data_IF_337892282145
#
_entry.id   IF_337892282145
#
_cell.length_a   1.000
_cell.length_b   1.000
_cell.length_c   1.000
_cell.angle_alpha   90.00
_cell.angle_beta   90.00
_cell.angle_gamma   90.00
#
_symmetry.space_group_name_H-M   'P 1'
#
loop_
_entity.id
_entity.type
_entity.pdbx_description
1 polymer ?
#
# COMPACT_ATOMS: atom_id res chain seq x y z
N UNK A 1 11.88 19.84 -8.17
CA UNK A 1 11.84 20.64 -9.78
C UNK A 1 12.36 21.98 -9.67
N UNK A 2 12.16 22.66 -11.33
CA UNK A 2 12.64 24.32 -10.79
C UNK A 2 11.80 24.64 -9.83
N UNK A 3 12.89 25.99 -9.39
CA UNK A 3 12.30 27.15 -8.73
C UNK A 3 10.39 27.56 -8.96
N UNK A 4 10.04 27.98 -8.04
CA UNK A 4 8.72 28.62 -8.29
C UNK A 4 9.13 29.81 -8.75
N UNK A 5 7.99 30.48 -9.90
CA UNK A 5 7.94 31.39 -10.13
C UNK A 5 6.44 31.49 -10.81
N UNK A 6 5.82 32.41 -10.40
CA UNK A 6 4.32 32.70 -10.39
C UNK A 6 3.88 33.07 -12.07
N UNK A 7 4.14 34.16 -12.19
CA UNK A 7 4.58 34.31 -14.17
C UNK A 7 4.51 33.48 -15.07
N UNK A 8 5.47 32.75 -14.69
CA UNK A 8 5.71 31.57 -15.43
C UNK A 8 4.19 30.64 -15.19
N UNK A 9 4.47 30.49 -13.98
CA UNK A 9 3.16 29.34 -13.84
C UNK A 9 2.15 29.93 -14.39
N UNK A 10 1.31 31.20 -13.54
CA UNK A 10 0.24 31.59 -14.80
C UNK A 10 -0.07 31.80 -16.39
N UNK A 11 0.80 31.90 -16.61
CA UNK A 11 1.06 31.34 -18.19
C UNK A 11 0.95 30.17 -18.44
N UNK A 12 1.52 29.44 -18.19
CA UNK A 12 1.56 27.79 -18.61
C UNK A 12 0.26 27.43 -18.25
N UNK A 13 -0.20 27.57 -16.69
CA UNK A 13 -1.49 26.93 -16.41
C UNK A 13 -2.56 27.60 -17.45
N UNK A 14 -2.57 29.31 -17.84
CA UNK A 14 -3.20 29.93 -19.07
C UNK A 14 -3.60 29.02 -20.03
N UNK A 15 -2.09 28.98 -20.84
CA UNK A 15 -1.98 27.87 -21.85
C UNK A 15 -2.24 26.37 -22.31
N UNK A 16 -2.24 25.82 -20.86
CA UNK A 16 -2.77 24.82 -20.85
C UNK A 16 -4.68 24.69 -20.60
N UNK A 17 -5.12 25.43 -20.51
CA UNK A 17 -6.65 25.84 -19.95
C UNK A 17 -6.84 25.12 -18.65
N UNK A 18 -6.26 25.16 -17.54
CA UNK A 18 -5.97 24.50 -16.44
C UNK A 18 -7.34 25.27 -15.57
N UNK A 19 -7.11 26.65 -15.65
CA UNK A 19 -8.04 27.29 -15.19
C UNK A 19 -9.19 26.98 -14.49
N UNK A 20 -10.51 26.35 -15.55
CA UNK A 20 -11.34 25.95 -15.28
C UNK A 20 -11.19 24.75 -14.56
N UNK A 21 -10.25 23.88 -14.76
CA UNK A 21 -10.39 22.30 -13.84
C UNK A 21 -10.23 22.63 -12.48
N UNK A 22 -9.04 23.21 -11.84
CA UNK A 22 -9.09 24.34 -11.12
C UNK A 22 -9.96 24.83 -10.19
N UNK A 23 -10.75 24.98 -10.89
CA UNK A 23 -12.22 25.65 -10.42
C UNK A 23 -13.29 24.89 -9.34
N UNK A 24 -12.74 23.40 -10.18
CA UNK A 24 -13.65 22.75 -10.54
C UNK A 24 -12.66 21.69 -8.85
N UNK A 25 -11.91 22.24 -8.30
CA UNK A 25 -11.13 21.13 -7.83
C UNK A 25 -11.75 21.56 -6.86
N UNK A 26 -12.03 20.53 -5.31
CA UNK A 26 -12.30 20.90 -3.75
C UNK A 26 -11.34 22.37 -3.23
N UNK A 27 -9.65 22.16 -3.55
CA UNK A 27 -9.07 23.20 -2.87
C UNK A 27 -8.29 23.64 -4.16
N UNK A 28 -8.86 23.80 -5.41
CA UNK A 28 -8.13 24.34 -5.98
C UNK A 28 -6.80 23.87 -6.76
N UNK A 29 -6.16 24.60 -6.94
CA UNK A 29 -4.63 23.98 -7.45
C UNK A 29 -3.48 23.21 -6.61
N UNK A 30 -4.17 23.60 -5.29
CA UNK A 30 -3.74 22.67 -3.89
C UNK A 30 -3.80 21.15 -3.69
N UNK A 31 -4.88 21.34 -4.86
CA UNK A 31 -5.80 20.19 -4.49
C UNK A 31 -4.86 18.46 -4.75
N UNK A 32 -4.70 17.82 -3.48
CA UNK A 32 -4.14 16.50 -3.59
C UNK A 32 -4.96 15.36 -4.81
N UNK A 33 -4.29 15.11 -6.14
CA UNK A 33 -4.87 14.24 -7.04
C UNK A 33 -4.60 13.02 -6.59
N UNK A 34 -3.97 12.60 -5.57
CA UNK A 34 -3.79 10.76 -5.60
C UNK A 34 -2.64 10.36 -6.78
N UNK A 35 -2.25 8.86 -5.73
CA UNK A 35 -1.13 8.00 -6.68
C UNK A 35 -2.02 7.97 -7.90
N UNK A 36 -0.76 8.21 -9.22
CA UNK A 36 -1.59 7.94 -10.30
C UNK A 36 -2.17 9.08 -11.05
N UNK A 37 -2.80 9.96 -10.42
CA UNK A 37 -3.72 11.37 -9.93
C UNK A 37 -4.80 10.49 -10.75
N UNK A 38 -4.88 9.34 -9.93
CA UNK A 38 -6.62 8.91 -9.50
C UNK A 38 -7.84 9.76 -9.27
N UNK A 39 -7.69 11.00 -9.15
CA UNK A 39 -8.88 11.84 -8.93
C UNK A 39 -8.64 12.53 -10.58
N UNK A 40 -8.18 12.59 -11.00
CA UNK A 40 -8.02 13.07 -12.64
C UNK A 40 -8.46 12.37 -13.62
N UNK A 41 -9.52 13.23 -14.66
CA UNK A 41 -9.56 12.50 -15.85
C UNK A 41 -8.67 12.44 -16.84
N UNK A 42 -8.76 11.44 -17.94
CA UNK A 42 -8.08 11.34 -19.23
C UNK A 42 -7.18 13.07 -19.57
N UNK A 43 -8.08 13.81 -19.81
CA UNK A 43 -7.41 14.74 -20.23
C UNK A 43 -7.09 15.93 -19.67
N UNK A 44 -7.37 15.56 -18.13
CA UNK A 44 -6.93 16.96 -17.32
C UNK A 44 -5.16 16.00 -16.74
N UNK A 45 -5.09 14.54 -16.98
CA UNK A 45 -3.36 14.32 -16.60
C UNK A 45 -2.99 14.44 -17.86
N UNK A 46 -3.47 14.49 -19.01
CA UNK A 46 -2.57 14.84 -20.24
C UNK A 46 -2.27 16.73 -20.45
N UNK A 47 -3.11 17.56 -20.18
CA UNK A 47 -3.01 18.77 -19.90
C UNK A 47 -1.96 19.03 -18.65
N UNK A 48 -2.22 18.57 -17.41
CA UNK A 48 -0.95 18.54 -16.61
C UNK A 48 0.39 17.73 -17.00
N UNK A 49 0.47 16.55 -17.27
CA UNK A 49 1.59 16.78 -17.90
C UNK A 49 2.26 17.21 -19.04
N UNK A 50 1.61 17.81 -20.31
CA UNK A 50 1.94 19.01 -20.68
C UNK A 50 2.13 20.03 -20.15
N UNK A 51 1.60 20.83 -19.21
CA UNK A 51 2.01 22.09 -18.67
C UNK A 51 3.60 22.08 -17.36
N UNK A 52 4.01 20.55 -17.04
CA UNK A 52 4.63 20.07 -16.56
C UNK A 52 6.33 20.16 -17.44
N UNK A 53 5.80 19.39 -18.65
CA UNK A 53 6.71 19.61 -19.81
C UNK A 53 7.04 20.94 -20.23
N UNK A 54 6.30 21.85 -20.38
CA UNK A 54 5.88 23.50 -20.67
C UNK A 54 7.31 24.32 -19.37
N UNK A 55 6.98 24.25 -18.42
CA UNK A 55 7.64 25.04 -16.89
C UNK A 55 8.58 24.47 -16.95
N UNK A 56 9.27 23.44 -17.56
CA UNK A 56 10.32 22.65 -16.91
C UNK A 56 11.76 23.85 -18.14
N UNK A 57 11.26 24.40 -19.43
CA UNK A 57 12.10 25.11 -20.19
C UNK A 57 12.83 24.56 -20.82
N UNK A 58 13.23 23.31 -21.27
CA UNK A 58 14.15 22.52 -22.11
C UNK A 58 14.00 23.07 -23.48
N UNK A 59 14.94 22.80 -24.41
CA UNK A 59 15.48 23.42 -25.84
C UNK A 59 14.87 22.55 -26.55
N UNK A 60 14.44 21.17 -26.66
CA UNK A 60 14.13 20.84 -27.20
C UNK A 60 12.73 19.88 -26.68
N UNK A 61 11.53 19.88 -27.01
CA UNK A 61 10.46 19.12 -26.67
C UNK A 61 10.25 17.82 -27.64
N UNK A 62 9.95 16.71 -26.93
CA UNK A 62 9.54 15.59 -27.72
C UNK A 62 8.02 15.40 -26.91
N UNK A 63 7.27 15.30 -27.57
CA UNK A 63 5.90 15.05 -27.77
C UNK A 63 4.88 13.59 -28.42
N UNK A 64 4.47 12.92 -27.14
CA UNK A 64 3.93 11.86 -27.79
C UNK A 64 2.66 11.81 -27.35
N UNK A 65 1.83 12.13 -28.55
CA UNK A 65 0.45 12.35 -28.53
C UNK A 65 -0.57 12.40 -27.48
N UNK A 66 -0.14 14.17 -27.54
CA UNK A 66 -0.40 14.74 -25.56
C UNK A 66 -1.90 15.09 -25.88
N UNK A 67 -2.84 15.26 -27.20
CA UNK A 67 -3.72 15.55 -27.54
C UNK A 67 -4.84 14.56 -27.74
N UNK A 68 -4.29 13.54 -27.19
CA UNK A 68 -5.39 11.93 -27.76
C UNK A 68 -6.78 12.08 -26.89
N UNK A 69 -6.36 12.05 -25.43
CA UNK A 69 -7.43 12.17 -24.36
C UNK A 69 -7.91 13.38 -24.41
N UNK A 70 -8.14 14.66 -24.89
CA UNK A 70 -9.12 15.76 -24.98
C UNK A 70 -9.96 16.57 -26.12
N UNK A 71 -11.06 16.92 -25.78
CA UNK A 71 -11.96 17.06 -26.93
C UNK A 71 -11.14 18.20 -28.08
N UNK A 72 -11.58 18.27 -29.16
CA UNK A 72 -11.31 18.83 -30.64
C UNK A 72 -11.39 20.31 -30.04
N UNK A 73 -11.97 21.35 -29.27
CA UNK A 73 -11.81 22.35 -28.80
C UNK A 73 -10.45 23.17 -28.03
N UNK A 74 -10.36 22.11 -27.24
CA UNK A 74 -9.60 22.17 -25.98
C UNK A 74 -8.26 21.78 -26.78
N UNK A 75 -8.07 20.65 -27.81
CA UNK A 75 -7.20 20.43 -28.79
C UNK A 75 -6.50 21.41 -29.31
N UNK A 76 -7.26 21.88 -29.95
CA UNK A 76 -6.90 23.20 -30.83
C UNK A 76 -6.34 24.27 -30.32
N UNK A 77 -7.33 24.43 -29.04
CA UNK A 77 -6.75 25.97 -28.02
C UNK A 77 -5.15 25.34 -27.67
N UNK A 78 -5.09 24.15 -26.74
CA UNK A 78 -3.69 23.82 -27.03
C UNK A 78 -2.55 23.86 -27.68
N UNK A 79 -2.89 23.01 -29.12
CA UNK A 79 -1.80 23.00 -30.24
C UNK A 79 -1.38 25.18 -30.99
N UNK A 80 -2.41 25.88 -30.82
CA UNK A 80 -2.38 27.02 -30.91
C UNK A 80 -1.74 27.78 -30.12
N UNK A 81 -1.95 27.33 -28.68
CA UNK A 81 -1.33 28.30 -27.12
C UNK A 81 -0.08 27.77 -26.72
N UNK A 82 0.20 26.46 -26.87
CA UNK A 82 1.60 25.73 -26.40
C UNK A 82 2.39 25.47 -27.38
N UNK A 83 1.95 24.80 -28.26
CA UNK A 83 2.56 24.77 -29.43
C UNK A 83 2.73 25.81 -30.26
N UNK A 84 2.23 26.78 -30.91
CA UNK A 84 2.91 27.70 -31.84
C UNK A 84 2.76 29.41 -31.15
N UNK A 85 2.23 29.86 -30.15
CA UNK A 85 2.79 30.71 -29.27
C UNK A 85 3.97 30.48 -27.74
N UNK A 86 3.63 29.65 -27.09
CA UNK A 86 4.35 29.61 -25.94
C UNK A 86 5.82 28.94 -26.45
N UNK A 87 6.09 27.79 -27.35
CA UNK A 87 7.25 26.99 -27.78
C UNK A 87 7.41 27.26 -29.07
N UNK A 88 7.01 28.33 -29.51
CA UNK A 88 7.32 29.07 -31.10
C UNK A 88 9.19 28.84 -31.26
N UNK A 89 9.31 29.61 -30.49
CA UNK A 89 11.15 29.77 -30.42
C UNK A 89 12.01 28.67 -30.25
N UNK A 90 11.25 27.20 -29.46
CA UNK A 90 12.05 26.43 -29.44
C UNK A 90 12.08 24.60 -30.47
N UNK A 91 12.87 24.14 -30.20
CA UNK A 91 12.71 22.19 -31.36
C UNK A 91 11.70 21.64 -30.84
N UNK A 92 10.83 21.27 -31.54
CA UNK A 92 9.30 20.60 -31.17
C UNK A 92 9.21 19.08 -32.16
N UNK A 93 8.89 18.37 -31.87
CA UNK A 93 8.93 16.48 -32.16
C UNK A 93 7.49 16.40 -31.89
N UNK A 94 6.33 16.04 -32.30
CA UNK A 94 4.99 15.88 -32.27
C UNK A 94 4.56 14.33 -32.70
N UNK A 95 4.67 13.43 -32.40
CA UNK A 95 3.94 12.17 -32.57
C UNK A 95 2.42 12.36 -32.07
N UNK A 96 1.69 12.42 -33.21
CA UNK A 96 0.01 12.28 -33.46
C UNK A 96 -0.52 11.44 -34.23
N UNK A 97 -1.66 11.13 -33.59
CA UNK A 97 -2.97 10.36 -35.13
C UNK A 97 -3.39 11.46 -35.63
N UNK A 98 -3.91 12.58 -35.10
CA UNK A 98 -4.46 13.50 -35.60
C UNK A 98 -4.30 14.57 -36.81
N UNK A 99 -4.81 14.30 -37.72
CA UNK A 99 -4.72 14.42 -39.19
C UNK A 99 -4.97 16.29 -39.28
N UNK A 100 -5.44 16.67 -37.98
CA UNK A 100 -6.08 18.24 -37.87
C UNK A 100 -5.05 18.76 -37.97
N UNK A 101 -3.87 18.34 -37.25
CA UNK A 101 -2.61 19.52 -36.97
C UNK A 101 -1.83 20.10 -37.86
N UNK A 102 -1.40 18.61 -38.48
CA UNK A 102 -0.53 18.81 -39.88
C UNK A 102 -0.16 19.61 -40.52
N UNK A 103 -1.25 20.43 -40.94
CA UNK A 103 -1.14 21.56 -42.09
C UNK A 103 -0.54 22.64 -41.34
N UNK A 104 -0.09 22.93 -40.20
CA UNK A 104 0.03 23.89 -39.22
C UNK A 104 1.79 23.57 -39.31
N UNK A 105 2.43 21.95 -39.59
CA UNK A 105 3.73 21.82 -38.83
C UNK A 105 4.43 22.18 -39.92
N UNK A 106 5.65 23.14 -40.06
CA UNK A 106 6.98 22.69 -40.83
C UNK A 106 7.14 21.99 -41.48
N UNK A 107 7.42 20.93 -41.25
CA UNK A 107 7.88 19.25 -41.92
C UNK A 107 6.93 17.96 -41.16
N UNK A 108 6.82 17.56 -41.56
CA UNK A 108 6.19 16.10 -41.53
C UNK A 108 7.21 14.93 -42.12
N UNK A 109 7.17 13.98 -40.75
CA UNK A 109 7.78 12.48 -40.88
C UNK A 109 6.78 11.53 -41.13
N UNK A 110 6.82 10.67 -42.00
CA UNK A 110 5.72 9.30 -42.27
C UNK A 110 6.48 8.55 -42.29
N UNK A 111 6.52 7.70 -41.08
CA UNK A 111 6.61 6.09 -40.52
C UNK A 111 5.90 4.91 -41.05
N UNK A 112 6.29 4.21 -41.81
CA UNK A 112 5.87 2.97 -41.85
C UNK A 112 6.85 1.90 -41.61
N UNK A 113 5.44 0.73 -41.23
CA UNK A 113 7.22 -0.45 -40.16
C UNK A 113 8.45 -0.12 -39.97
N UNK A 114 8.85 1.15 -39.59
CA UNK A 114 9.81 1.63 -38.51
C UNK A 114 11.02 2.02 -39.71
N UNK A 115 10.25 2.37 -41.26
CA UNK A 115 10.93 2.88 -42.17
C UNK A 115 10.75 4.40 -42.32
N UNK A 116 11.59 5.42 -42.67
CA UNK A 116 11.05 7.16 -43.66
C UNK A 116 10.79 6.71 -44.74
N UNK A 117 9.16 6.80 -44.78
CA UNK A 117 8.38 6.67 -46.08
C UNK A 117 8.23 8.51 -46.86
N UNK A 118 8.36 9.12 -46.17
CA UNK A 118 8.42 10.45 -46.14
C UNK A 118 8.77 11.98 -45.77
N UNK A 119 9.48 13.00 -46.04
CA UNK A 119 9.48 14.09 -45.40
C UNK A 119 9.03 14.76 -46.07
N UNK A 120 8.36 15.69 -45.61
CA UNK A 120 8.20 17.13 -46.47
C UNK A 120 7.08 18.11 -45.37
N UNK A 121 6.67 19.13 -46.44
CA UNK A 121 5.65 19.91 -45.65
C UNK A 121 3.94 18.95 -46.18
N UNK A 122 3.38 19.72 -45.36
CA UNK A 122 2.01 18.81 -46.07
C UNK A 122 1.33 19.23 -47.46
N UNK A 123 1.59 20.53 -48.33
CA UNK A 123 1.84 20.51 -49.53
C UNK A 123 2.47 19.85 -50.22
N UNK A 124 3.78 19.28 -50.01
CA UNK A 124 4.85 18.71 -51.28
C UNK A 124 4.41 17.50 -50.73
N UNK A 125 4.13 16.52 -49.49
CA UNK A 125 3.59 15.01 -48.98
C UNK A 125 2.12 15.47 -49.97
N UNK A 126 1.21 15.81 -49.91
CA UNK A 126 -0.01 16.27 -51.07
C UNK A 126 0.16 15.57 -52.49
N UNK A 127 1.21 16.85 -52.91
CA UNK A 127 1.80 16.71 -54.12
C UNK A 127 2.22 15.73 -54.71
N UNK A 128 3.17 14.80 -53.91
CA UNK A 128 4.05 13.60 -53.77
C UNK A 128 2.70 12.31 -53.93
N UNK A 129 1.68 12.15 -53.92
CA UNK A 129 0.15 11.80 -54.25
C UNK A 129 0.77 11.00 -52.82
N UNK A 130 0.90 11.13 -51.87
CA UNK A 130 0.66 10.66 -50.17
C UNK A 130 -0.67 11.15 -49.05
N UNK A 131 -1.38 10.07 -49.92
CA UNK A 131 -2.86 10.53 -49.15
C UNK A 131 -2.48 9.78 -47.20
N UNK A 132 -2.26 10.57 -46.41
CA UNK A 132 -2.31 10.56 -45.57
C UNK A 132 -3.61 10.46 -44.21
N UNK A 133 -4.81 10.43 -45.29
CA UNK A 133 -5.86 10.09 -44.99
C UNK A 133 -5.78 8.73 -44.99
N UNK A 134 -5.67 8.21 -45.83
CA UNK A 134 -5.69 6.75 -46.56
C UNK A 134 -4.85 5.96 -45.73
N UNK A 135 -3.91 6.42 -44.56
CA UNK A 135 -3.04 5.64 -44.00
C UNK A 135 -3.66 5.84 -42.36
N UNK A 136 -4.35 6.64 -42.29
CA UNK A 136 -5.09 6.32 -41.01
C UNK A 136 -6.34 5.61 -41.03
N UNK A 137 -6.80 5.24 -42.39
CA UNK A 137 -8.43 4.39 -42.68
C UNK A 137 -7.48 2.75 -42.56
N UNK A 138 -6.07 2.69 -42.73
CA UNK A 138 -5.64 1.32 -42.62
C UNK A 138 -5.18 1.16 -41.27
N UNK A 139 -4.53 1.65 -40.59
CA UNK A 139 -4.34 1.32 -38.82
C UNK A 139 -5.36 1.56 -37.89
N UNK A 140 -6.82 2.24 -38.07
CA UNK A 140 -7.73 1.70 -37.72
C UNK A 140 -8.42 0.62 -38.54
N UNK A 141 -8.17 -0.65 -38.03
CA UNK A 141 -9.16 -1.78 -38.44
C UNK A 141 -10.54 -1.90 -38.42
N UNK A 142 -10.85 -2.45 -39.23
CA UNK A 142 -12.63 -2.83 -38.82
C UNK A 142 -13.31 -2.72 -37.95
N UNK A 143 -12.23 -3.02 -36.81
CA UNK A 143 -12.96 -2.88 -35.56
C UNK A 143 -13.40 -1.73 -34.68
N UNK A 144 -12.97 -0.79 -34.74
CA UNK A 144 -12.79 0.44 -33.91
C UNK A 144 -14.72 1.30 -34.95
N UNK A 145 -14.24 0.74 -35.62
CA UNK A 145 -15.18 2.00 -36.53
C UNK A 145 -17.24 1.13 -36.03
N UNK A 146 -17.61 0.36 -35.36
CA UNK A 146 -18.67 0.11 -34.57
C UNK A 146 -18.77 0.63 -33.44
N UNK A 147 -17.77 1.52 -33.19
CA UNK A 147 -18.09 2.20 -31.86
C UNK A 147 -18.48 3.80 -31.88
N UNK A 148 -18.10 4.05 -33.20
CA UNK A 148 -18.46 5.59 -33.43
C UNK A 148 -19.99 6.06 -34.79
N UNK A 149 -20.23 4.82 -34.92
CA UNK A 149 -22.08 4.55 -35.62
C UNK A 149 -22.98 4.52 -34.61
N UNK A 150 -22.60 4.33 -33.46
CA UNK A 150 -23.13 4.48 -32.24
C UNK A 150 -23.57 5.84 -31.53
N UNK A 151 -22.95 6.83 -31.80
CA UNK A 151 -22.47 8.18 -31.07
C UNK A 151 -23.16 8.96 -31.78
N UNK A 152 -23.78 8.59 -32.97
CA UNK A 152 -24.29 9.39 -34.21
C UNK A 152 -25.82 9.95 -34.35
N UNK A 153 -26.29 8.86 -33.32
CA UNK A 153 -28.35 8.99 -33.31
C UNK A 153 -28.39 9.59 -32.39
N UNK A 154 -28.13 11.12 -32.22
CA UNK A 154 -28.98 12.25 -31.16
C UNK A 154 -28.91 13.44 -31.71
N UNK A 155 -30.82 13.72 -32.25
CA UNK A 155 -30.34 14.65 -32.47
C UNK A 155 -30.59 16.17 -31.99
N UNK A 156 -29.85 17.01 -32.70
CA UNK A 156 -29.34 18.57 -32.28
C UNK A 156 -30.31 19.57 -31.58
N UNK A 157 -31.14 19.06 -30.69
CA UNK A 157 -32.26 19.52 -30.13
C UNK A 157 -32.34 19.51 -28.59
N UNK A 158 -31.22 19.89 -27.95
CA UNK A 158 -31.21 20.35 -26.21
C UNK A 158 -29.70 20.97 -26.26
N UNK A 159 -29.34 21.64 -26.75
CA UNK A 159 -28.15 22.75 -26.38
C UNK A 159 -28.81 24.48 -26.94
N UNK A 160 -29.77 24.73 -26.11
CA UNK A 160 -30.30 26.14 -26.26
C UNK A 160 -30.97 25.91 -25.11
N UNK A 161 -30.46 26.17 -23.46
CA UNK A 161 -31.00 26.57 -22.28
C UNK A 161 -29.85 26.42 -21.41
N UNK A 162 -29.12 27.31 -20.74
CA UNK A 162 -28.66 27.56 -19.47
C UNK A 162 -27.19 28.55 -19.82
N UNK A 163 -27.96 29.70 -20.01
CA UNK A 163 -27.39 30.77 -20.15
C UNK A 163 -27.98 31.75 -19.63
N UNK A 164 -28.20 31.91 -18.36
CA UNK A 164 -28.79 33.74 -17.28
C UNK A 164 -27.72 33.29 -16.09
N UNK A 165 -27.13 34.43 -15.98
CA UNK A 165 -26.46 35.29 -15.10
C UNK A 165 -26.84 34.81 -13.43
N UNK A 166 -25.92 34.44 -12.82
CA UNK A 166 -25.66 34.55 -11.39
C UNK A 166 -24.60 35.51 -11.07
N UNK A 167 -23.99 37.17 -11.14
CA UNK A 167 -23.54 37.75 -10.07
C UNK A 167 -23.00 37.12 -9.13
N UNK A 168 -21.33 36.16 -9.14
CA UNK A 168 -20.86 36.12 -8.18
C UNK A 168 -19.93 37.37 -7.33
N UNK A 169 -20.72 38.11 -6.19
CA UNK A 169 -19.64 38.95 -5.26
C UNK A 169 -18.68 38.08 -5.13
N UNK A 170 -17.16 38.92 -5.84
CA UNK A 170 -16.05 38.54 -4.85
C UNK A 170 -15.55 38.96 -3.57
N UNK A 171 -15.89 38.09 -2.39
CA UNK A 171 -15.91 37.87 -0.97
C UNK A 171 -14.54 37.27 -0.67
N UNK A 172 -13.63 37.76 -1.12
CA UNK A 172 -12.00 37.04 -0.56
C UNK A 172 -11.81 36.84 0.65
N UNK A 173 -12.35 35.88 1.19
CA UNK A 173 -11.45 35.42 2.60
C UNK A 173 -10.74 34.62 2.65
N UNK A 174 -9.56 35.25 3.36
CA UNK A 174 -8.36 34.08 3.56
C UNK A 174 -8.47 32.66 3.89
N UNK A 175 -8.17 31.78 2.90
CA UNK A 175 -8.65 30.34 2.93
C UNK A 175 -7.64 29.85 4.07
N UNK A 176 -7.95 29.87 5.26
CA UNK A 176 -7.04 28.94 6.37
C UNK A 176 -6.82 27.60 5.54
N UNK A 177 -5.66 26.97 6.33
CA UNK A 177 -4.70 25.63 5.73
C UNK A 177 -6.04 24.24 6.40
N UNK A 178 -6.51 23.92 5.05
CA UNK A 178 -7.11 22.85 5.63
C UNK A 178 -6.26 21.64 5.41
N UNK A 179 -5.05 20.54 5.53
CA UNK A 179 -4.39 20.06 5.45
C UNK A 179 -5.51 19.02 4.95
N UNK A 180 -4.93 18.36 3.95
CA UNK A 180 -5.31 17.56 3.05
C UNK A 180 -4.98 16.08 3.39
N UNK A 181 -5.24 15.42 4.86
CA UNK A 181 -4.71 14.14 4.98
C UNK A 181 -5.57 13.56 4.47
N UNK A 182 -5.21 12.35 3.06
CA UNK A 182 -5.69 11.03 3.55
C UNK A 182 -6.17 10.67 4.71
N UNK A 183 -7.43 10.06 4.71
CA UNK A 183 -7.91 9.85 6.12
C UNK A 183 -7.29 8.58 6.67
N UNK A 184 -6.62 8.88 7.99
CA UNK A 184 -5.64 8.18 8.62
C UNK A 184 -5.91 6.92 8.49
N UNK A 185 -5.18 5.98 8.10
CA UNK A 185 -5.77 4.23 8.15
C UNK A 185 -6.26 4.60 9.63
N UNK A 186 -6.98 3.65 10.20
CA UNK A 186 -7.35 3.43 11.92
C UNK A 186 -6.80 3.32 12.30
N UNK A 187 -6.35 4.61 13.54
CA UNK A 187 -5.28 4.18 14.61
C UNK A 187 -5.72 4.04 15.65
N UNK A 188 -5.69 2.61 15.68
CA UNK A 188 -6.32 2.06 17.20
C UNK A 188 -4.71 1.94 18.48
N UNK A 189 -4.79 2.60 19.18
CA UNK A 189 -4.76 3.33 20.59
C UNK A 189 -5.01 2.08 21.16
N UNK A 190 -4.45 1.34 21.80
CA UNK A 190 -4.59 0.10 22.97
C UNK A 190 -3.84 -0.88 23.00
N UNK A 191 -3.99 -2.10 24.04
CA UNK A 191 -3.48 -3.00 24.18
C UNK A 191 -4.76 -4.23 22.59
N UNK A 192 -3.55 -5.41 22.21
CA UNK A 192 -4.53 -6.19 21.55
C UNK A 192 -5.71 -6.69 22.19
N UNK A 193 -7.05 -6.24 21.50
CA UNK A 193 -7.73 -6.95 22.39
C UNK A 193 -8.03 -8.74 22.31
N UNK A 194 -8.65 -9.08 23.48
CA UNK A 194 -8.67 -10.78 23.43
C UNK A 194 -9.48 -11.33 22.32
N UNK A 195 -10.08 -10.71 22.18
CA UNK A 195 -11.21 -11.26 20.36
C UNK A 195 -10.16 -11.69 19.03
N UNK A 196 -9.06 -10.80 18.91
CA UNK A 196 -7.97 -11.14 18.05
C UNK A 196 -7.36 -12.62 18.08
N UNK A 197 -7.03 -12.68 19.46
CA UNK A 197 -6.59 -14.01 20.01
C UNK A 197 -7.02 -15.17 19.59
N UNK A 198 -8.78 -14.96 19.86
CA UNK A 198 -9.64 -15.67 19.71
C UNK A 198 -9.87 -16.32 18.12
N UNK A 199 -9.79 -14.98 17.21
CA UNK A 199 -10.06 -14.97 16.09
C UNK A 199 -8.89 -16.04 15.24
N UNK A 200 -7.75 -15.73 15.94
CA UNK A 200 -6.69 -16.18 15.69
C UNK A 200 -6.58 -17.52 15.90
N UNK A 201 -6.40 -18.25 17.02
CA UNK A 201 -6.88 -19.59 17.33
C UNK A 201 -7.54 -20.26 16.35
N UNK A 202 -9.36 -20.05 16.13
CA UNK A 202 -9.92 -20.15 15.63
C UNK A 202 -10.11 -20.30 13.97
N UNK A 203 -9.08 -19.45 13.30
CA UNK A 203 -8.52 -19.89 11.97
C UNK A 203 -7.20 -20.47 11.93
N UNK A 204 -6.50 -20.98 12.87
CA UNK A 204 -5.25 -21.90 12.35
C UNK A 204 -5.72 -23.08 13.02
N UNK A 205 -5.54 -23.46 13.95
CA UNK A 205 -6.00 -25.08 14.56
C UNK A 205 -6.73 -25.25 15.30
N UNK A 206 -7.93 -24.06 15.39
CA UNK A 206 -8.97 -24.40 16.57
C UNK A 206 -8.84 -24.52 17.96
N UNK A 207 -10.10 -24.08 18.56
CA UNK A 207 -9.73 -23.78 19.92
C UNK A 207 -9.12 -25.44 21.04
N UNK A 208 -9.69 -26.46 20.47
CA UNK A 208 -9.53 -27.75 20.94
C UNK A 208 -8.21 -28.56 20.58
N UNK A 209 -7.20 -28.18 19.54
CA UNK A 209 -5.96 -28.65 19.51
C UNK A 209 -5.36 -27.50 20.35
N UNK A 210 -5.55 -26.33 20.42
CA UNK A 210 -4.44 -25.13 21.16
C UNK A 210 -4.81 -25.71 22.78
N UNK A 211 -6.30 -26.26 23.52
CA UNK A 211 -6.31 -27.28 24.49
C UNK A 211 -5.71 -28.17 24.73
N UNK A 212 -5.55 -29.09 24.27
CA UNK A 212 -4.93 -30.35 24.06
C UNK A 212 -3.23 -30.08 24.17
N UNK A 213 -2.77 -29.13 23.43
CA UNK A 213 -1.46 -28.64 23.60
C UNK A 213 -1.27 -28.34 24.74
N UNK A 214 -1.92 -27.47 25.50
CA UNK A 214 -1.39 -26.79 26.63
C UNK A 214 -1.79 -27.91 27.87
N UNK A 215 -2.55 -28.33 27.48
CA UNK A 215 -2.44 -29.78 28.67
C UNK A 215 -1.10 -30.68 28.53
N UNK A 216 -0.48 -31.23 27.27
CA UNK A 216 0.55 -32.00 27.46
C UNK A 216 1.56 -31.49 27.70
N UNK A 217 1.61 -29.79 27.17
CA UNK A 217 3.04 -29.14 27.85
C UNK A 217 2.65 -28.66 29.64
N UNK A 218 1.43 -28.83 30.09
CA UNK A 218 1.31 -29.33 31.66
C UNK A 218 1.76 -30.07 32.27
N UNK A 219 1.06 -31.33 31.46
CA UNK A 219 1.69 -32.48 32.09
C UNK A 219 2.76 -32.39 31.86
N UNK A 220 3.40 -32.89 30.69
CA UNK A 220 5.45 -32.51 30.68
C UNK A 220 5.97 -31.88 31.81
N UNK A 221 5.56 -30.66 32.18
CA UNK A 221 6.02 -30.30 32.89
C UNK A 221 5.66 -30.63 34.64
N UNK A 222 4.77 -31.13 35.01
CA UNK A 222 4.05 -31.91 36.01
C UNK A 222 5.34 -33.12 36.07
N UNK A 223 5.33 -34.13 34.86
CA UNK A 223 6.48 -34.74 35.21
C UNK A 223 7.39 -34.52 35.34
N UNK A 224 8.01 -33.71 35.11
CA UNK A 224 9.48 -33.05 34.90
C UNK A 224 9.88 -32.65 36.52
N UNK A 225 8.85 -32.29 37.09
CA UNK A 225 8.81 -31.55 38.52
C UNK A 225 8.68 -32.93 39.55
N UNK A 226 8.22 -33.79 38.72
CA UNK A 226 7.46 -35.18 39.57
C UNK A 226 8.75 -35.69 39.51
N UNK A 227 9.69 -35.89 38.67
CA UNK A 227 10.79 -36.39 38.33
C UNK A 227 12.23 -36.22 39.38
N UNK A 228 12.17 -34.58 39.19
CA UNK A 228 13.28 -33.98 40.29
C UNK A 228 12.99 -34.07 41.40
N UNK A 229 11.62 -33.71 41.97
CA UNK A 229 11.44 -34.31 43.22
C UNK A 229 11.86 -35.62 43.46
N UNK A 230 11.24 -36.60 43.14
CA UNK A 230 11.48 -37.84 43.61
C UNK A 230 12.73 -38.88 43.46
N UNK A 231 13.72 -37.88 42.22
CA UNK A 231 15.25 -38.25 42.33
C UNK A 231 15.80 -37.22 43.82
N UNK A 232 15.21 -36.07 44.30
CA UNK A 232 15.62 -35.59 45.82
C UNK A 232 15.58 -36.75 46.56
N UNK A 233 14.16 -37.40 46.98
CA UNK A 233 13.69 -38.04 47.63
C UNK A 233 14.73 -39.27 47.78
N UNK A 234 14.49 -40.03 46.86
CA UNK A 234 15.86 -40.95 47.06
C UNK A 234 17.64 -40.66 46.87
N UNK A 235 17.70 -39.52 46.59
CA UNK A 235 19.12 -38.97 47.25
C UNK A 235 19.33 -38.98 48.33
N UNK A 236 18.16 -38.48 49.39
CA UNK A 236 17.76 -38.63 50.79
C UNK A 236 18.04 -39.71 51.50
N UNK A 237 17.41 -41.04 50.71
CA UNK A 237 17.26 -41.94 51.04
C UNK A 237 19.04 -42.52 50.92
N UNK A 238 18.82 -42.78 49.73
CA UNK A 238 20.59 -43.53 49.75
C UNK A 238 22.08 -42.38 50.69
N UNK A 239 21.56 -41.37 51.24
CA UNK A 239 22.62 -40.89 52.15
C UNK A 239 22.27 -41.25 53.26
N UNK A 240 20.46 -41.64 53.65
CA UNK A 240 20.22 -42.48 54.93
C UNK A 240 20.77 -43.63 55.47
N UNK A 241 21.41 -44.56 54.22
CA UNK A 241 21.83 -45.83 54.40
C UNK A 241 20.54 -46.96 54.64
N UNK A 242 19.15 -46.24 53.95
CA UNK A 242 18.02 -46.82 54.55
C UNK A 242 18.39 -47.97 53.41
N UNK A 243 18.13 -49.40 53.72
CA UNK A 243 17.84 -50.73 52.76
C UNK A 243 16.51 -50.94 52.07
N UNK A 244 16.30 -49.68 51.45
CA UNK A 244 14.47 -49.65 50.65
C UNK A 244 14.85 -50.23 49.23
N UNK A 245 14.31 -50.88 48.80
CA UNK A 245 14.42 -51.61 47.52
C UNK A 245 14.52 -50.73 45.70
N UNK A 246 16.02 -50.98 46.15
CA UNK A 246 16.61 -49.38 45.13
C UNK A 246 16.36 -50.03 43.46
N UNK A 247 15.57 -51.34 43.08
CA UNK A 247 14.95 -51.64 42.07
C UNK A 247 13.57 -50.30 41.83
N UNK A 248 12.79 -50.61 43.33
CA UNK A 248 11.51 -49.94 42.99
C UNK A 248 11.40 -48.25 42.82
N UNK A 249 12.73 -48.01 43.52
CA UNK A 249 12.92 -46.47 43.04
C UNK A 249 13.66 -46.24 41.72
N UNK A 250 14.21 -46.76 41.37
CA UNK A 250 14.34 -46.72 40.04
C UNK A 250 13.63 -47.19 38.59
N UNK A 251 12.34 -47.79 39.22
CA UNK A 251 11.35 -48.12 38.34
C UNK A 251 10.27 -46.90 38.41
N UNK A 252 10.04 -46.39 39.38
CA UNK A 252 9.42 -45.05 39.58
C UNK A 252 9.85 -43.63 38.64
N UNK A 253 11.18 -43.71 38.99
CA UNK A 253 12.33 -42.87 38.24
C UNK A 253 12.23 -42.92 36.46
N UNK A 254 12.62 -44.12 36.26
CA UNK A 254 12.27 -44.60 34.80
C UNK A 254 10.96 -44.40 34.43
N UNK A 255 10.11 -44.48 35.45
CA UNK A 255 8.52 -44.48 34.66
C UNK A 255 8.10 -43.23 34.45
N UNK A 256 8.37 -42.29 35.57
CA UNK A 256 7.94 -40.76 35.22
C UNK A 256 9.01 -40.40 34.05
N UNK A 257 10.25 -41.09 33.92
CA UNK A 257 11.20 -40.51 33.01
C UNK A 257 10.42 -40.82 31.35
N UNK A 258 10.45 -41.78 31.80
CA UNK A 258 9.85 -42.44 30.09
C UNK A 258 8.09 -41.79 29.85
N UNK A 259 7.31 -41.30 31.03
CA UNK A 259 6.34 -40.81 30.55
C UNK A 259 6.34 -39.17 30.38
N UNK A 260 7.36 -38.48 31.02
CA UNK A 260 8.30 -37.23 30.33
C UNK A 260 7.97 -37.06 28.69
N UNK A 261 8.77 -37.91 28.27
CA UNK A 261 9.12 -38.36 26.67
C UNK A 261 8.30 -38.52 26.06
N UNK A 262 7.32 -39.61 26.71
CA UNK A 262 6.01 -39.60 25.34
C UNK A 262 5.18 -38.41 25.31
N UNK A 263 5.09 -37.68 26.64
CA UNK A 263 4.32 -36.72 26.71
C UNK A 263 4.50 -35.12 25.68
N UNK A 264 6.29 -34.98 25.97
CA UNK A 264 7.00 -34.22 25.17
C UNK A 264 6.91 -34.72 23.43
N UNK A 265 6.66 -35.84 23.34
CA UNK A 265 6.44 -36.49 22.16
C UNK A 265 5.10 -36.04 21.55
N UNK A 266 4.41 -36.34 22.11
CA UNK A 266 3.12 -35.83 21.95
C UNK A 266 2.93 -34.35 21.67
N UNK A 267 3.52 -33.61 22.82
CA UNK A 267 3.18 -31.94 22.14
C UNK A 267 3.76 -31.65 21.02
N UNK A 268 4.72 -32.06 20.52
CA UNK A 268 6.08 -32.03 19.48
C UNK A 268 4.83 -32.34 18.44
N UNK A 269 4.05 -33.12 18.43
CA UNK A 269 3.53 -33.41 16.85
C UNK A 269 2.07 -32.55 17.00
N UNK A 270 1.82 -32.21 18.35
CA UNK A 270 0.42 -31.71 18.62
C UNK A 270 1.19 -30.21 17.69
N UNK A 271 2.42 -29.49 17.83
CA UNK A 271 2.88 -28.33 17.57
C UNK A 271 3.53 -28.60 16.16
N UNK A 272 3.55 -29.78 15.86
CA UNK A 272 3.96 -30.13 13.97
C UNK A 272 2.50 -29.64 13.18
N UNK A 273 1.61 -30.55 13.83
CA UNK A 273 0.26 -30.00 13.04
C UNK A 273 -0.06 -29.02 13.08
N UNK A 274 0.07 -27.94 14.31
CA UNK A 274 -0.87 -26.71 14.83
C UNK A 274 0.02 -26.08 13.53
N UNK A 275 1.36 -26.12 13.22
CA UNK A 275 2.56 -25.02 12.48
C UNK A 275 2.44 -25.46 11.18
N UNK A 276 1.50 -26.43 10.83
CA UNK A 276 1.56 -26.68 9.18
C UNK A 276 0.50 -26.07 8.91
N UNK A 277 -0.91 -25.48 9.71
CA UNK A 277 -1.99 -24.87 8.85
C UNK A 277 -1.10 -23.61 8.55
N UNK A 278 -1.82 -23.37 7.14
CA UNK A 278 -1.41 -22.34 6.12
C UNK A 278 -0.91 -21.00 6.61
N UNK A 279 -2.16 -20.95 7.80
CA UNK A 279 -2.09 -19.58 8.27
C UNK A 279 -1.11 -19.09 9.23
N UNK A 280 -0.07 -20.23 9.95
CA UNK A 280 0.61 -20.12 10.62
C UNK A 280 2.07 -19.52 9.65
N UNK A 281 2.23 -20.43 8.86
CA UNK A 281 3.35 -20.25 7.49
C UNK A 281 3.44 -19.06 6.91
N UNK A 282 2.08 -18.25 6.58
CA UNK A 282 2.20 -17.30 5.77
C UNK A 282 2.21 -15.89 6.43
N UNK A 283 1.48 -16.06 7.85
CA UNK A 283 1.78 -14.86 8.83
C UNK A 283 3.24 -14.41 9.26
N UNK A 284 4.36 -15.84 9.39
CA UNK A 284 5.69 -15.29 9.68
C UNK A 284 6.77 -14.46 8.50
N UNK A 285 5.87 -14.91 7.35
CA UNK A 285 6.71 -13.85 6.08
C UNK A 285 5.83 -12.92 6.09
N UNK A 286 5.07 -12.09 6.48
CA UNK A 286 4.25 -11.05 6.63
C UNK A 286 4.83 -10.19 7.64
N UNK A 287 5.74 -10.90 8.74
CA UNK A 287 6.33 -9.95 10.07
C UNK A 287 6.60 -9.33 10.49
N UNK A 288 7.95 -9.63 9.50
CA UNK A 288 8.88 -9.40 10.25
C UNK A 288 9.41 -7.60 9.74
N UNK A 289 8.62 -7.08 9.19
CA UNK A 289 8.53 -5.22 9.13
C UNK A 289 7.82 -4.60 10.42
N UNK A 290 6.98 -5.06 10.85
CA UNK A 290 5.90 -4.43 11.93
C UNK A 290 6.29 -4.22 13.41
N UNK A 291 7.14 -5.56 13.89
CA UNK A 291 7.74 -5.19 15.40
C UNK A 291 8.36 -3.67 15.91
N UNK A 292 9.07 -2.76 14.87
CA UNK A 292 9.77 -1.81 14.76
C UNK A 292 8.75 -0.89 15.13
N UNK A 293 7.52 -0.90 14.87
CA UNK A 293 6.29 0.44 14.11
C UNK A 293 6.17 0.74 15.77
N UNK A 294 5.88 -0.28 16.86
CA UNK A 294 4.87 -0.09 17.89
C UNK A 294 5.42 0.41 18.96
N UNK A 295 7.25 0.12 18.76
CA UNK A 295 7.78 0.62 20.14
C UNK A 295 8.30 2.25 20.73
N UNK A 296 8.10 3.13 19.84
CA UNK A 296 8.30 4.43 19.58
C UNK A 296 6.86 5.49 19.78
N UNK A 297 5.69 5.08 19.90
CA UNK A 297 4.50 5.79 19.61
C UNK A 297 4.39 6.72 18.74
N UNK A 298 5.65 6.32 17.46
CA UNK A 298 5.93 7.07 16.01
C UNK A 298 4.70 6.50 15.02
N UNK A 299 3.54 5.84 14.97
CA UNK A 299 3.15 4.99 14.11
C UNK A 299 1.99 5.96 12.93
N UNK A 300 2.41 7.82 13.40
CA UNK A 300 2.19 8.73 12.11
C UNK A 300 2.90 8.57 11.10
N UNK A 301 3.99 7.58 11.02
CA UNK A 301 5.27 7.50 10.15
C UNK A 301 4.47 6.19 9.09
N UNK A 302 3.51 5.89 9.28
CA UNK A 302 3.44 4.61 8.25
C UNK A 302 1.41 4.91 7.85
N UNK A 303 1.23 5.87 7.40
CA UNK A 303 0.60 6.39 6.22
C UNK A 303 1.33 6.51 4.94
N UNK A 304 0.60 5.94 3.86
CA UNK A 304 0.25 4.45 3.56
C UNK A 304 1.53 4.04 3.00
N UNK A 305 1.51 2.80 3.07
CA UNK A 305 2.31 1.87 2.27
C UNK A 305 4.00 1.95 2.35
N UNK A 306 4.79 2.26 3.84
CA UNK A 306 5.98 2.62 4.04
C UNK A 306 6.16 3.81 2.78
N UNK A 307 6.05 4.92 3.33
CA UNK A 307 6.83 6.17 1.62
C UNK A 307 7.95 5.46 1.11
N UNK A 308 8.76 5.19 1.71
CA UNK A 308 9.66 3.98 0.77
C UNK A 308 9.01 3.20 -0.79
N UNK A 309 8.32 2.15 -0.22
CA UNK A 309 7.55 1.31 -0.90
C UNK A 309 6.77 2.37 -2.11
N UNK A 310 5.95 3.10 -1.83
CA UNK A 310 5.12 4.13 -2.17
C UNK A 310 6.27 5.19 -3.36
N UNK A 311 7.36 5.75 -2.75
CA UNK A 311 8.17 6.00 -3.80
C UNK A 311 8.96 5.09 -4.64
N UNK A 312 9.20 3.75 -4.40
CA UNK A 312 9.78 2.92 -5.37
C UNK A 312 9.01 2.82 -6.43
N UNK A 313 7.55 2.50 -5.86
CA UNK A 313 6.09 2.36 -6.66
C UNK A 313 6.38 3.58 -8.29
N UNK A 314 6.04 4.58 -7.41
CA UNK A 314 6.24 5.97 -8.02
C UNK A 314 7.73 6.29 -8.78
N UNK A 315 8.32 5.92 -8.82
CA UNK A 315 9.82 5.87 -9.55
C UNK A 315 9.92 5.05 -10.69
N UNK A 316 9.28 3.56 -10.48
CA UNK A 316 9.01 2.73 -11.09
C UNK A 316 8.43 2.88 -12.39
N UNK A 317 7.31 3.59 -12.41
CA UNK A 317 6.48 3.79 -13.31
C UNK A 317 7.21 5.22 -13.95
N UNK A 318 7.32 5.93 -13.34
CA UNK A 318 7.93 7.12 -13.52
C UNK A 318 9.07 7.34 -14.28
N UNK A 319 9.99 6.30 -14.57
CA UNK A 319 11.13 6.17 -14.80
C UNK A 319 11.86 7.00 -16.05
N UNK A 320 11.00 6.83 -16.97
CA UNK A 320 10.96 7.56 -18.30
C UNK A 320 11.10 8.99 -18.41
N UNK A 321 10.37 9.61 -17.54
CA UNK A 321 10.05 11.07 -17.05
C UNK A 321 11.10 11.64 -16.41
N UNK A 322 11.62 10.27 -15.52
CA UNK A 322 12.51 11.34 -14.43
C UNK A 322 13.71 11.69 -15.36
N UNK A 323 13.94 10.18 -15.87
CA UNK A 323 15.43 10.50 -16.58
C UNK A 323 15.26 11.46 -17.84
N UNK A 324 14.44 11.95 -18.55
CA UNK A 324 14.08 12.86 -19.44
C UNK A 324 14.18 14.31 -18.89
N UNK A 325 13.62 14.49 -17.59
CA UNK A 325 14.11 15.61 -16.69
C UNK A 325 15.67 16.10 -16.01
N UNK A 326 15.98 14.71 -15.73
CA UNK A 326 17.18 14.83 -15.40
C UNK A 326 17.31 14.36 -13.92
N UNK A 327 16.20 14.70 -13.20
CA UNK A 327 15.80 14.97 -11.89
C UNK A 327 16.10 13.48 -10.91
N UNK A 328 17.02 12.70 -10.99
CA UNK A 328 17.54 11.25 -10.53
C UNK A 328 17.82 11.79 -9.03
N UNK A 329 19.00 12.62 -9.17
CA UNK A 329 19.24 12.87 -7.76
C UNK A 329 18.70 13.32 -6.80
N UNK A 330 16.90 13.93 -7.62
CA UNK A 330 16.27 15.00 -6.67
C UNK A 330 15.17 13.61 -5.95
N UNK A 331 15.16 12.46 -6.88
CA UNK A 331 14.58 11.31 -6.22
C UNK A 331 15.18 10.08 -5.48
N UNK A 332 16.39 10.16 -5.57
CA UNK A 332 17.54 9.43 -4.74
C UNK A 332 17.77 9.87 -3.27
N UNK A 333 17.84 11.49 -3.25
CA UNK A 333 17.98 12.28 -1.94
C UNK A 333 16.37 11.72 -1.26
N UNK A 334 15.19 12.42 -2.02
CA UNK A 334 14.09 11.78 -1.43
C UNK A 334 13.99 10.23 -1.06
N UNK A 335 14.36 8.96 -1.67
CA UNK A 335 14.47 8.07 -1.24
C UNK A 335 15.29 8.22 0.20
N UNK A 336 16.32 8.60 -0.06
CA UNK A 336 17.68 8.25 1.31
C UNK A 336 16.76 9.27 2.50
N UNK A 337 16.05 10.66 2.47
CA UNK A 337 15.71 10.96 3.88
C UNK A 337 14.24 9.87 3.91
N UNK A 338 13.78 8.75 3.12
CA UNK A 338 12.01 8.10 3.57
C UNK A 338 12.78 7.03 4.24
N UNK A 339 14.07 6.60 3.63
CA UNK A 339 14.94 5.31 4.03
C UNK A 339 15.28 5.71 5.30
N UNK A 340 16.02 6.84 5.78
CA UNK A 340 16.36 7.42 7.21
C UNK A 340 16.01 7.21 7.96
N UNK A 341 14.20 8.00 7.65
CA UNK A 341 13.15 7.77 8.73
C UNK A 341 12.99 6.60 8.86
N UNK A 342 12.40 6.05 8.05
CA UNK A 342 12.58 4.45 8.49
C UNK A 342 13.45 3.55 9.70
N UNK A 343 14.81 3.64 8.73
CA UNK A 343 15.82 2.63 9.65
C UNK A 343 15.98 3.48 11.13
N UNK A 344 16.13 4.89 10.86
CA UNK A 344 16.16 5.27 12.82
C UNK A 344 15.35 5.02 13.27
N UNK A 345 13.72 4.62 13.21
CA UNK A 345 12.80 4.21 13.90
C UNK A 345 13.05 2.53 14.40
N UNK A 346 13.91 1.81 13.44
CA UNK A 346 14.09 0.85 14.04
C UNK A 346 15.07 0.72 14.61
N UNK A 347 16.15 1.42 14.34
CA UNK A 347 17.78 1.58 14.96
C UNK A 347 17.55 2.06 16.73
N UNK A 348 16.30 2.71 16.64
CA UNK A 348 15.93 3.25 17.93
C UNK A 348 14.96 2.26 18.89
N UNK A 349 14.40 1.23 18.21
CA UNK A 349 13.70 0.08 18.54
C UNK A 349 14.94 -0.72 18.77
N UNK A 350 15.90 -1.02 18.43
CA UNK A 350 16.90 -2.36 18.74
C UNK A 350 17.72 -1.52 19.92
N UNK A 351 17.77 -0.30 20.21
CA UNK A 351 18.57 0.45 21.69
C UNK A 351 17.59 0.17 22.26
N UNK A 352 16.75 0.54 22.41
CA UNK A 352 15.73 0.60 23.45
C UNK A 352 15.42 -0.98 23.94
N UNK A 353 14.85 -2.03 23.68
CA UNK A 353 15.03 -3.28 23.85
C UNK A 353 16.36 -3.67 24.47
N UNK A 354 17.54 -3.77 23.97
CA UNK A 354 19.04 -3.99 24.36
C UNK A 354 18.89 -3.17 25.71
N UNK A 355 18.33 -1.48 25.90
CA UNK A 355 18.53 -0.90 26.92
C UNK A 355 17.38 -1.46 28.08
N UNK A 356 16.51 -2.06 28.02
CA UNK A 356 16.06 -2.46 28.92
C UNK A 356 16.22 -4.20 29.34
N UNK A 357 16.70 -4.73 28.49
CA UNK A 357 17.51 -6.08 28.43
C UNK A 357 18.23 -5.70 29.83
N UNK A 358 19.11 -4.77 29.55
CA UNK A 358 20.30 -4.33 30.54
C UNK A 358 19.68 -4.37 31.63
N UNK A 359 18.48 -3.36 31.81
CA UNK A 359 18.15 -2.94 33.40
C UNK A 359 17.25 -4.38 34.00
N UNK A 360 16.70 -4.81 32.84
CA UNK A 360 16.12 -6.39 33.65
C UNK A 360 17.40 -7.09 34.10
N UNK A 361 18.47 -7.27 33.21
CA UNK A 361 19.39 -8.12 33.74
C UNK A 361 20.13 -7.44 34.84
N UNK A 362 20.34 -6.21 35.39
CA UNK A 362 20.61 -5.71 36.59
C UNK A 362 19.84 -5.71 38.18
N UNK A 363 18.81 -5.78 37.26
CA UNK A 363 17.61 -6.27 38.71
C UNK A 363 17.82 -7.39 39.02
N UNK A 364 17.55 -8.24 38.11
CA UNK A 364 17.67 -10.00 38.05
C UNK A 364 19.06 -10.31 39.08
N UNK A 365 20.54 -9.62 38.74
CA UNK A 365 21.32 -9.86 39.04
C UNK A 365 21.53 -9.13 40.79
N UNK A 366 20.88 -8.17 40.81
CA UNK A 366 20.82 -7.81 42.25
C UNK A 366 20.43 -8.96 42.79
N UNK A 367 18.99 -9.54 42.36
CA UNK A 367 17.71 -9.79 43.06
C UNK A 367 18.41 -11.33 43.35
N UNK A 368 19.56 -11.97 42.76
CA UNK A 368 20.39 -13.16 42.60
C UNK A 368 21.14 -12.99 44.02
N UNK A 369 21.79 -11.54 43.46
CA UNK A 369 22.85 -11.45 45.06
C UNK A 369 22.18 -11.25 46.26
N UNK A 370 20.99 -10.95 46.53
CA UNK A 370 20.53 -10.45 47.47
C UNK A 370 19.89 -12.14 47.87
N UNK A 371 19.62 -12.75 47.16
CA UNK A 371 18.69 -14.09 47.44
C UNK A 371 20.37 -15.03 47.41
N UNK A 372 21.25 -14.90 47.14
CA UNK A 372 21.94 -15.61 47.37
C UNK A 372 22.75 -15.50 49.04
N UNK A 373 22.85 -14.31 49.30
CA UNK A 373 22.86 -13.39 50.58
C UNK A 373 21.69 -14.46 51.72
N UNK A 374 21.23 -14.58 51.36
CA UNK A 374 19.62 -14.69 52.02
C UNK A 374 19.62 -16.38 52.30
N UNK A 375 20.31 -16.74 51.06
CA UNK A 375 20.62 -18.28 51.63
C UNK A 375 21.79 -18.77 52.03
N UNK A 376 22.78 -17.83 51.84
CA UNK A 376 23.66 -17.83 52.83
C UNK A 376 23.46 -17.90 54.20
N UNK A 377 22.27 -17.28 54.68
CA UNK A 377 21.57 -17.91 55.45
C UNK A 377 20.24 -18.38 55.99
N UNK A 378 19.89 -19.17 54.91
CA UNK A 378 18.59 -20.01 54.73
C UNK A 378 19.00 -20.97 53.19
N UNK A 379 19.27 -22.15 53.39
CA UNK A 379 19.72 -23.18 52.52
C UNK A 379 18.10 -23.34 52.04
N UNK A 380 17.84 -23.16 50.76
CA UNK A 380 16.84 -23.71 49.59
C UNK A 380 16.31 -22.65 48.65
N UNK A 381 16.60 -22.60 47.14
CA UNK A 381 15.88 -22.34 46.26
C UNK A 381 16.24 -21.06 45.37
N UNK A 382 17.13 -21.28 44.34
CA UNK A 382 17.98 -20.67 43.02
C UNK A 382 17.14 -20.66 41.82
N UNK A 383 16.30 -21.90 41.29
CA UNK A 383 16.07 -21.73 40.12
C UNK A 383 14.67 -21.09 39.46
N UNK A 384 14.17 -20.08 40.46
CA UNK A 384 12.78 -19.10 39.77
C UNK A 384 13.11 -17.57 38.66
N UNK A 385 14.29 -17.20 39.09
CA UNK A 385 14.60 -15.91 37.97
C UNK A 385 14.70 -16.30 36.85
N UNK A 386 15.32 -17.37 36.11
CA UNK A 386 15.71 -17.26 34.52
C UNK A 386 14.39 -16.78 33.70
N UNK A 387 13.26 -17.69 34.11
CA UNK A 387 12.18 -18.46 33.69
C UNK A 387 11.39 -17.12 33.57
N UNK A 388 11.09 -16.10 34.22
CA UNK A 388 10.62 -15.02 34.86
C UNK A 388 10.57 -14.08 33.15
N UNK A 389 11.99 -13.55 33.71
CA UNK A 389 12.89 -13.15 32.38
C UNK A 389 12.03 -13.38 30.67
N UNK A 390 12.31 -14.70 30.56
CA UNK A 390 12.30 -15.31 29.60
C UNK A 390 10.25 -14.68 28.97
N UNK A 391 9.56 -15.76 30.23
CA UNK A 391 7.98 -15.22 29.96
C UNK A 391 7.35 -13.53 29.56
N UNK A 392 8.28 -12.81 30.15
CA UNK A 392 8.07 -11.46 29.55
C UNK A 392 8.76 -11.15 28.41
N UNK A 393 9.84 -12.15 28.17
CA UNK A 393 9.85 -11.25 26.93
C UNK A 393 9.02 -12.02 25.79
N UNK A 394 8.60 -13.28 25.83
CA UNK A 394 7.85 -14.16 24.71
C UNK A 394 6.36 -13.16 25.04
N UNK A 395 6.24 -13.04 26.23
CA UNK A 395 4.32 -11.83 26.06
C UNK A 395 4.66 -11.28 25.28
N UNK A 396 5.88 -10.00 25.35
CA UNK A 396 6.31 -8.84 24.22
C UNK A 396 6.49 -9.08 23.36
N UNK A 397 7.21 -10.43 22.87
CA UNK A 397 6.92 -10.80 21.75
C UNK A 397 5.65 -11.28 21.06
N UNK A 398 5.03 -12.35 21.41
CA UNK A 398 3.36 -12.48 21.16
C UNK A 398 2.46 -10.98 21.06
N UNK A 399 2.46 -9.99 22.22
CA UNK A 399 1.39 -8.93 22.10
C UNK A 399 2.12 -8.38 20.53
N UNK A 400 3.56 -7.80 20.57
CA UNK A 400 4.24 -7.62 19.10
C UNK A 400 3.28 -8.47 17.65
N UNK A 401 3.31 -9.59 17.82
CA UNK A 401 3.21 -10.51 16.69
C UNK A 401 1.40 -10.17 16.16
N UNK A 402 0.46 -10.53 17.29
CA UNK A 402 -0.72 -10.03 16.90
C UNK A 402 -1.47 -8.64 16.70
N UNK A 403 -0.22 -7.73 16.82
CA UNK A 403 -0.88 -6.91 15.94
C UNK A 403 -0.88 -7.19 14.67
N UNK A 404 -0.36 -7.73 13.74
CA UNK A 404 -0.92 -7.90 12.53
C UNK A 404 -1.75 -8.87 12.22
N UNK A 405 -2.58 -9.69 13.19
CA UNK A 405 -3.43 -10.47 12.77
C UNK A 405 -4.67 -9.27 12.62
N UNK A 406 -4.75 -8.21 14.39
CA UNK A 406 -5.50 -7.28 14.09
C UNK A 406 -5.34 -6.28 12.82
N UNK A 407 -4.30 -6.10 12.55
CA UNK A 407 -4.46 -5.19 11.12
C UNK A 407 -5.31 -6.37 9.89
N UNK A 408 -5.10 -7.42 9.96
CA UNK A 408 -5.82 -8.11 8.65
C UNK A 408 -7.02 -8.51 9.20
N UNK A 409 -7.61 -8.47 10.35
CA UNK A 409 -8.98 -8.85 10.66
C UNK A 409 -9.78 -6.96 10.41
N UNK A 410 -8.98 -5.99 10.37
CA UNK A 410 -9.43 -4.63 9.80
C UNK A 410 -9.82 -4.69 8.60
N UNK A 411 -9.34 -5.72 7.76
CA UNK A 411 -9.71 -5.53 6.24
C UNK A 411 -10.59 -6.33 5.87
N UNK A 412 -11.22 -7.27 7.08
CA UNK A 412 -12.36 -7.83 7.12
C UNK A 412 -13.72 -7.15 7.59
N UNK A 413 -13.37 -6.27 8.15
CA UNK A 413 -14.57 -5.13 8.83
C UNK A 413 -15.12 -4.25 7.61
N UNK A 414 -14.04 -4.12 6.77
CA UNK A 414 -14.15 -2.96 5.89
C UNK A 414 -15.64 -3.63 5.35
N UNK A 415 -16.59 -2.27 4.70
CA UNK A 415 -17.69 -2.42 3.85
C UNK A 415 -17.66 -3.28 2.74
N UNK A 416 -18.38 -4.45 2.10
CA UNK A 416 -17.51 -5.25 1.52
C UNK A 416 -18.22 -4.85 0.08
N UNK A 417 -17.67 -4.48 -0.89
CA UNK A 417 -18.62 -4.46 -2.20
C UNK A 417 -19.61 -5.63 -2.35
N UNK A 418 -21.10 -4.84 -3.11
CA UNK A 418 -22.32 -6.27 -3.01
C UNK A 418 -21.59 -7.42 -4.01
N UNK A 419 -22.05 -8.40 -3.54
CA UNK A 419 -22.05 -10.01 -3.69
C UNK A 419 -21.80 -9.81 -5.04
N UNK A 420 -20.98 -10.73 -6.09
CA UNK A 420 -20.79 -11.00 -7.36
C UNK A 420 -22.23 -11.18 -7.92
N UNK A 421 -22.37 -12.27 -7.31
CA UNK A 421 -23.97 -12.94 -7.69
C UNK A 421 -25.14 -12.24 -6.94
N UNK A 422 -26.44 -12.21 -7.41
CA UNK A 422 -27.21 -11.85 -7.01
C UNK A 422 -28.01 -12.85 -6.18
N UNK A 423 -28.86 -12.46 -5.01
CA UNK A 423 -29.25 -13.99 -4.20
C UNK A 423 -30.51 -14.22 -5.67
N UNK A 424 -30.47 -15.79 -5.40
CA UNK A 424 -31.54 -16.61 -6.40
C UNK A 424 -32.77 -15.63 -6.53
N UNK A 425 -33.04 -15.36 -5.62
CA UNK A 425 -35.08 -14.25 -6.13
C UNK A 425 -34.61 -13.29 -6.86
N UNK A 426 -33.65 -12.82 -6.87
CA UNK A 426 -33.02 -11.52 -8.18
C UNK A 426 -32.06 -11.71 -9.30
N UNK A 427 -32.22 -12.92 -9.38
CA UNK A 427 -31.24 -13.68 -10.73
C UNK A 427 -32.48 -13.06 -11.89
N UNK A 428 -31.57 -12.41 -12.91
CA UNK A 428 -32.47 -12.16 -13.87
C UNK A 428 -32.59 -13.42 -14.83
N UNK A 429 -34.07 -14.08 -15.61
CA UNK A 429 -34.01 -14.65 -16.47
C UNK A 429 -32.86 -15.12 -17.41
N UNK A 430 -32.62 -16.27 -17.62
CA UNK A 430 -31.54 -16.66 -18.70
C UNK A 430 -31.79 -16.14 -20.22
N UNK A 431 -32.94 -15.54 -20.44
CA UNK A 431 -32.96 -14.82 -21.70
C UNK A 431 -32.64 -13.62 -21.63
N UNK A 432 -32.39 -13.05 -20.30
CA UNK A 432 -32.06 -11.52 -20.37
C UNK A 432 -30.40 -11.33 -20.43
N UNK A 433 -30.41 -10.21 -21.85
CA UNK A 433 -31.46 -8.95 -21.79
C UNK A 433 -32.26 -9.26 -23.17
N UNK A 434 -33.58 -9.10 -22.95
CA UNK A 434 -33.93 -9.13 -24.33
C UNK A 434 -34.22 -7.82 -25.19
N UNK A 435 -34.12 -7.24 -24.54
CA UNK A 435 -34.36 -5.82 -25.41
C UNK A 435 -32.98 -4.87 -24.64
N UNK A 436 -32.52 -3.88 -25.17
CA UNK A 436 -31.07 -3.74 -25.16
C UNK A 436 -31.34 -2.02 -24.62
N UNK A 437 -32.56 -1.97 -23.69
CA UNK A 437 -33.03 -0.75 -23.42
C UNK A 437 -32.30 0.23 -21.61
N UNK A 438 -32.08 1.21 -22.20
CA UNK A 438 -31.16 1.98 -21.05
C UNK A 438 -32.03 3.19 -20.41
N UNK A 439 -32.67 3.00 -19.17
CA UNK A 439 -33.58 4.40 -19.00
C UNK A 439 -32.74 4.62 -17.76
N UNK A 440 -32.73 5.92 -17.71
CA UNK A 440 -31.97 6.86 -16.55
C UNK A 440 -33.71 7.66 -15.52
N UNK A 441 -33.35 7.44 -14.53
CA UNK A 441 -34.33 7.79 -14.11
C UNK A 441 -33.72 9.00 -12.47
N UNK A 442 -33.71 10.01 -12.27
CA UNK A 442 -33.10 10.65 -11.43
C UNK A 442 -31.71 10.39 -10.86
N UNK A 443 -30.84 10.08 -11.45
CA UNK A 443 -29.42 9.02 -11.60
C UNK A 443 -28.79 10.38 -11.07
N UNK A 444 -28.08 10.40 -9.99
CA UNK A 444 -26.94 11.19 -9.61
C UNK A 444 -25.52 10.44 -9.09
N UNK A 445 -24.38 10.95 -9.58
CA UNK A 445 -23.42 9.87 -8.76
C UNK A 445 -22.46 10.79 -8.28
N UNK A 446 -21.94 10.06 -7.14
CA UNK A 446 -20.91 10.92 -6.39
C UNK A 446 -19.48 10.09 -5.72
N UNK A 447 -18.39 10.68 -5.48
CA UNK A 447 -17.01 10.03 -5.87
C UNK A 447 -16.68 9.90 -4.66
N UNK A 448 -17.43 10.89 -3.26
CA UNK A 448 -16.76 10.79 -1.83
C UNK A 448 -18.45 11.64 -1.41
N UNK A 449 -18.34 10.78 -0.18
CA UNK A 449 -19.43 11.02 0.21
C UNK A 449 -19.27 12.79 1.41
N UNK A 450 -20.26 13.56 1.33
CA UNK A 450 -19.41 14.78 1.34
C UNK A 450 -19.40 14.89 2.86
N UNK A 451 -18.75 15.96 3.28
CA UNK A 451 -18.02 16.01 4.77
C UNK A 451 -19.48 16.03 5.46
#
# INVERSE_FOLDING_TARGET
GSQYNEEKYNRVVKACALDTDFKLLPFGDKTFVGERGLALSGGQKARLSLARALYHSADIYLLDDPLSAVDTHVAKHLFQKCCNEYLKDKARVLVTHSIQFLKDAHQILVLNDGECVAIGSYTQLKERGIDLMAYQRQTDGPNDSRDMERRTSLTPSMVSSLSEGSEVTDIWEPIEWVDQKVKPELKMIGSVETNVYMEYIKAGAGPLLVILTTLFLFTSQVLNQGSVYWLSLWTNQIYNNSNDDQTFNIIIYTSLTCGLFVSALLSTICFYIMSRSPVYSHVNTTLCGLTSIRAFGAQHMFEPRSPVYSHVNTTLCGLTSIRAFGAQHMFERQFEVHQNDNTSTTFLFICSTRALGVLVDTSCIIYISVVIVYIMLNTDTISTTSLIQLAIKLSADTESYMTAVERVLEYTAIKPEAELESTPDRKPPKDWPQMGEIVFKDMSLQYNESP
#
